data_IF_228039841895
#
_entry.id   IF_228039841895
#
_cell.length_a   1.000
_cell.length_b   1.000
_cell.length_c   1.000
_cell.angle_alpha   90.00
_cell.angle_beta   90.00
_cell.angle_gamma   90.00
#
_symmetry.space_group_name_H-M   'P 1'
#
loop_
_entity.id
_entity.type
_entity.pdbx_description
1 polymer ?
#
# COMPACT_ATOMS: atom_id res chain seq x y z
N UNK A 1 18.93 46.23 6.39
CA UNK A 1 18.63 44.89 6.62
C UNK A 1 18.14 44.43 5.70
N UNK A 2 18.68 43.10 5.26
CA UNK A 2 18.48 41.86 4.41
C UNK A 2 17.32 40.90 4.65
N UNK A 3 16.00 41.47 4.05
CA UNK A 3 14.97 40.36 3.67
C UNK A 3 15.90 39.07 2.97
N UNK A 4 15.51 37.83 3.89
CA UNK A 4 15.89 36.39 2.55
C UNK A 4 17.48 35.66 3.55
N UNK A 5 17.68 36.19 4.18
CA UNK A 5 18.97 35.51 4.92
C UNK A 5 17.88 34.22 6.31
N UNK A 6 18.05 32.96 6.35
CA UNK A 6 17.88 32.57 7.29
C UNK A 6 19.34 32.69 8.77
N UNK A 7 18.22 33.09 9.57
CA UNK A 7 19.19 33.66 11.02
C UNK A 7 19.93 31.63 11.29
N UNK A 8 20.99 32.41 11.61
CA UNK A 8 22.17 31.47 12.42
C UNK A 8 21.45 30.60 12.98
N UNK A 9 20.00 30.73 14.07
CA UNK A 9 19.44 30.39 14.84
C UNK A 9 18.26 29.41 14.39
N UNK A 10 17.72 30.05 13.18
CA UNK A 10 16.75 29.10 12.72
C UNK A 10 17.23 28.29 11.74
N UNK A 11 18.56 28.37 11.17
CA UNK A 11 19.02 27.55 10.26
C UNK A 11 19.35 26.27 11.51
N UNK A 12 20.28 26.75 12.45
CA UNK A 12 20.11 25.38 13.67
C UNK A 12 19.40 24.82 14.40
N UNK A 13 17.82 25.53 13.93
CA UNK A 13 16.57 24.80 14.72
C UNK A 13 16.09 23.84 13.79
N UNK A 14 16.30 24.43 12.30
CA UNK A 14 15.87 23.18 10.77
C UNK A 14 16.55 21.95 10.45
N UNK A 15 18.21 21.73 11.42
CA UNK A 15 18.90 20.98 11.30
C UNK A 15 18.46 20.01 12.70
N UNK A 16 18.32 20.63 13.40
CA UNK A 16 17.93 19.73 14.44
C UNK A 16 16.75 18.64 14.18
N UNK A 17 16.03 19.50 13.59
CA UNK A 17 14.32 18.51 13.34
C UNK A 17 15.08 17.85 11.96
N UNK A 18 15.23 17.84 11.26
CA UNK A 18 15.61 17.07 9.93
C UNK A 18 16.70 15.93 10.50
N UNK A 19 17.62 15.92 11.62
CA UNK A 19 18.27 14.70 12.51
C UNK A 19 16.99 14.41 12.93
N UNK A 20 16.88 14.44 13.78
CA UNK A 20 15.22 13.99 14.75
C UNK A 20 14.63 13.18 13.56
N UNK A 21 14.36 13.90 11.89
CA UNK A 21 13.83 13.29 11.33
C UNK A 21 14.18 12.41 10.84
N UNK A 22 15.61 12.28 10.93
CA UNK A 22 16.31 11.02 9.84
C UNK A 22 16.25 10.05 11.39
N UNK A 23 16.58 10.64 12.91
CA UNK A 23 17.06 9.30 13.05
C UNK A 23 15.34 8.61 13.21
N UNK A 24 14.42 9.21 13.16
CA UNK A 24 12.59 8.61 13.46
C UNK A 24 12.84 7.48 12.36
N UNK A 25 13.10 8.22 10.97
CA UNK A 25 12.68 7.11 9.77
C UNK A 25 14.04 5.95 9.82
N UNK A 26 14.92 5.98 10.10
CA UNK A 26 15.75 4.94 10.84
C UNK A 26 15.47 4.38 11.41
N UNK A 27 14.46 4.39 12.88
CA UNK A 27 14.52 3.53 13.94
C UNK A 27 12.76 3.06 13.24
N UNK A 28 12.18 3.44 12.20
CA UNK A 28 11.20 3.07 11.40
C UNK A 28 11.62 2.15 10.65
N UNK A 29 12.78 2.25 9.92
CA UNK A 29 12.93 1.06 8.79
C UNK A 29 13.37 -0.09 9.52
N UNK A 30 14.25 -0.18 10.46
CA UNK A 30 15.11 -1.01 11.82
C UNK A 30 14.10 -1.69 12.01
N UNK A 31 13.11 -1.04 12.71
CA UNK A 31 11.65 -1.70 12.90
C UNK A 31 10.53 -2.74 12.30
N UNK A 32 10.65 -2.37 10.67
CA UNK A 32 10.05 -3.04 10.16
C UNK A 32 11.25 -4.00 9.28
N UNK A 33 11.51 -5.72 10.07
CA UNK A 33 11.75 -6.40 9.48
C UNK A 33 11.16 -7.54 8.12
N UNK A 34 10.55 -6.61 7.03
CA UNK A 34 10.22 -6.94 5.94
C UNK A 34 11.74 -7.95 5.53
N UNK A 35 12.08 -8.67 5.89
CA UNK A 35 13.54 -9.13 5.01
C UNK A 35 13.20 -9.05 3.44
N UNK A 36 14.24 -8.85 2.53
CA UNK A 36 14.21 -8.20 1.71
C UNK A 36 13.49 -9.92 1.00
N UNK A 37 13.87 -10.84 0.98
CA UNK A 37 13.73 -12.48 0.59
C UNK A 37 11.91 -12.67 0.83
N UNK A 38 11.32 -12.37 2.24
CA UNK A 38 10.33 -12.03 2.37
C UNK A 38 8.95 -11.67 1.43
N UNK A 39 9.75 -10.33 1.27
CA UNK A 39 8.59 -9.91 0.39
C UNK A 39 8.44 -10.59 -1.03
N UNK A 40 9.58 -10.62 -1.76
CA UNK A 40 9.30 -12.41 -2.97
C UNK A 40 8.93 -12.81 -2.98
N UNK A 41 8.79 -13.72 -1.59
CA UNK A 41 7.87 -14.84 -1.55
C UNK A 41 6.35 -14.21 -1.67
N UNK A 42 6.15 -13.16 -0.80
CA UNK A 42 4.68 -12.48 -0.54
C UNK A 42 4.23 -12.17 -1.82
N UNK A 43 4.90 -11.70 -3.10
CA UNK A 43 4.74 -11.10 -4.58
C UNK A 43 4.05 -12.50 -5.28
N UNK A 44 5.54 -13.22 -5.39
CA UNK A 44 5.06 -14.64 -5.61
C UNK A 44 3.70 -15.61 -5.51
N UNK A 45 3.78 -15.18 -4.30
CA UNK A 45 2.34 -15.88 -3.82
C UNK A 45 0.94 -14.92 -3.96
N UNK A 46 1.22 -13.49 -3.97
CA UNK A 46 -0.01 -12.72 -4.36
C UNK A 46 -0.01 -13.27 -6.03
N UNK A 47 0.45 -13.06 -6.84
CA UNK A 47 0.58 -13.65 -8.34
C UNK A 47 0.19 -14.67 -8.34
N UNK A 48 0.42 -15.98 -7.86
CA UNK A 48 -0.74 -17.33 -8.35
C UNK A 48 -1.73 -17.04 -7.81
N UNK A 49 -1.96 -16.27 -6.19
CA UNK A 49 -3.32 -16.26 -6.05
C UNK A 49 -4.53 -14.96 -7.01
N UNK A 50 -3.49 -14.22 -7.89
CA UNK A 50 -4.50 -13.52 -8.66
C UNK A 50 -4.35 -14.07 -9.68
N UNK A 51 -3.51 -14.83 -10.21
CA UNK A 51 -3.84 -15.98 -11.69
C UNK A 51 -4.80 -17.32 -11.29
N UNK A 52 -4.84 -17.54 -10.30
CA UNK A 52 -5.91 -18.29 -9.35
C UNK A 52 -7.31 -18.47 -9.07
N UNK A 53 -7.71 -16.98 -9.52
CA UNK A 53 -8.66 -16.18 -8.06
C UNK A 53 -9.74 -16.97 -8.43
N UNK A 54 -10.34 -16.88 -9.58
CA UNK A 54 -11.41 -17.42 -10.08
C UNK A 54 -12.02 -18.38 -9.28
N UNK A 55 -10.93 -19.80 -9.96
CA UNK A 55 -11.39 -20.79 -8.92
C UNK A 55 -10.99 -21.06 -7.41
N UNK A 56 -10.31 -20.32 -7.28
CA UNK A 56 -9.99 -19.74 -5.37
C UNK A 56 -11.41 -19.40 -4.86
N UNK A 57 -11.70 -18.39 -5.58
CA UNK A 57 -12.93 -17.70 -4.76
C UNK A 57 -14.27 -18.40 -5.57
N UNK A 58 -14.71 -19.38 -6.30
CA UNK A 58 -15.92 -20.22 -6.98
C UNK A 58 -15.36 -21.00 -5.58
N UNK A 59 -14.78 -22.00 -5.05
CA UNK A 59 -14.80 -22.95 -4.26
C UNK A 59 -14.33 -22.94 -2.72
N UNK A 60 -14.16 -21.38 -2.58
CA UNK A 60 -13.91 -20.76 -0.96
C UNK A 60 -14.89 -21.13 -0.42
N UNK A 61 -15.33 -21.30 1.08
CA UNK A 61 -16.45 -20.92 1.93
C UNK A 61 -16.58 -19.53 2.31
N UNK A 62 -17.41 -18.68 2.69
CA UNK A 62 -17.65 -17.46 2.79
C UNK A 62 -17.63 -16.80 3.80
N UNK A 63 -16.51 -17.41 4.46
CA UNK A 63 -15.39 -16.61 4.99
C UNK A 63 -13.96 -16.02 4.03
N UNK A 64 -13.85 -17.39 3.58
CA UNK A 64 -12.39 -16.91 2.50
C UNK A 64 -13.06 -16.03 1.58
N UNK A 65 -13.96 -15.97 0.64
CA UNK A 65 -14.81 -15.25 -0.14
C UNK A 65 -14.80 -13.92 0.22
N UNK A 66 -15.03 -13.63 1.78
CA UNK A 66 -15.46 -12.37 2.45
C UNK A 66 -13.59 -11.44 2.27
N UNK A 67 -12.73 -12.68 2.77
CA UNK A 67 -11.57 -12.46 2.72
C UNK A 67 -10.94 -11.81 1.66
N UNK A 68 -10.84 -12.50 0.35
CA UNK A 68 -10.48 -12.49 -0.80
C UNK A 68 -11.27 -10.76 -1.57
N UNK A 69 -12.33 -10.52 -0.77
CA UNK A 69 -13.05 -9.38 -1.30
C UNK A 69 -12.34 -8.52 -0.36
N UNK A 70 -11.98 -8.28 0.65
CA UNK A 70 -11.59 -7.49 1.28
C UNK A 70 -10.28 -7.13 0.93
N UNK A 71 -9.17 -8.03 0.55
CA UNK A 71 -7.95 -7.68 -0.40
C UNK A 71 -8.08 -6.78 -1.67
N UNK A 72 -9.07 -7.35 -2.06
CA UNK A 72 -8.81 -6.98 -3.54
C UNK A 72 -9.58 -5.54 -3.64
N UNK A 73 -10.60 -5.33 -2.51
CA UNK A 73 -11.00 -4.23 -2.36
C UNK A 73 -11.38 -3.58 -1.24
N UNK A 74 -10.16 -2.55 -0.85
CA UNK A 74 -10.01 -2.11 0.53
C UNK A 74 -11.01 -0.93 1.28
N UNK A 75 -11.42 -0.54 0.19
CA UNK A 75 -12.38 0.54 0.23
C UNK A 75 -14.27 -0.15 0.80
N UNK A 76 -14.81 0.56 1.65
CA UNK A 76 -16.26 0.21 2.15
C UNK A 76 -17.20 -0.03 1.04
N UNK A 77 -17.64 -0.99 0.62
CA UNK A 77 -18.18 -0.97 -0.77
C UNK A 77 -19.90 0.78 0.13
N UNK A 78 -19.99 1.25 -1.14
CA UNK A 78 -20.67 2.19 -0.63
C UNK A 78 -21.97 2.19 -1.52
N UNK A 79 -23.23 2.45 -0.76
CA UNK A 79 -24.52 2.48 -1.38
C UNK A 79 -25.51 3.70 -1.84
N UNK A 80 -25.74 4.55 -2.88
CA UNK A 80 -26.04 5.89 -3.09
C UNK A 80 -26.84 6.18 -4.37
N UNK A 81 -27.87 6.80 -4.02
CA UNK A 81 -29.05 6.76 -5.06
C UNK A 81 -29.65 5.38 -5.73
N UNK A 82 -30.00 4.64 -5.16
CA UNK A 82 -29.79 3.08 -5.78
C UNK A 82 -28.60 1.91 -6.43
N UNK A 83 -27.39 2.66 -6.56
CA UNK A 83 -26.85 2.56 -6.94
C UNK A 83 -25.51 1.58 -5.90
N UNK A 84 -24.61 0.54 -6.44
CA UNK A 84 -23.56 0.65 -5.90
C UNK A 84 -22.33 0.53 -6.26
N UNK A 85 -21.69 1.95 -5.98
CA UNK A 85 -20.48 2.10 -6.16
C UNK A 85 -19.12 0.87 -6.58
N UNK A 86 -18.73 0.40 -7.03
CA UNK A 86 -17.78 -0.97 -7.03
C UNK A 86 -16.24 0.16 -5.75
N UNK A 87 -16.15 -0.71 -4.61
CA UNK A 87 -14.82 0.49 -4.43
C UNK A 87 -13.43 0.04 -5.18
N UNK A 88 -12.62 1.03 -4.57
CA UNK A 88 -11.48 1.13 -5.88
C UNK A 88 -10.79 -0.21 -5.59
N UNK A 89 -10.07 -0.42 -6.62
CA UNK A 89 -9.29 -1.98 -7.12
C UNK A 89 -8.10 -1.71 -6.18
N UNK A 90 -7.42 -2.81 -5.14
CA UNK A 90 -6.66 -2.33 -4.59
C UNK A 90 -4.76 -2.61 -5.99
N UNK A 91 -4.22 -1.69 -5.22
CA UNK A 91 -3.27 -0.74 -6.61
C UNK A 91 -2.45 -2.01 -7.42
N UNK A 92 -1.63 -3.20 -5.76
CA UNK A 92 -1.37 -4.36 -6.60
C UNK A 92 -1.87 -4.99 -7.62
N UNK A 93 -3.42 -5.30 -7.22
CA UNK A 93 -4.27 -6.00 -8.12
C UNK A 93 -4.56 -5.33 -9.37
N UNK A 94 -4.79 -4.26 -9.43
CA UNK A 94 -4.74 -3.60 -10.57
C UNK A 94 -2.96 -3.59 -11.64
N UNK A 95 -2.49 -3.19 -10.68
CA UNK A 95 -0.78 -3.44 -11.41
C UNK A 95 -1.09 -4.97 -12.44
N UNK A 96 -1.31 -6.00 -11.29
CA UNK A 96 -1.17 -7.58 -11.88
C UNK A 96 -1.95 -7.53 -13.28
N UNK A 97 -3.40 -7.40 -12.86
CA UNK A 97 -3.99 -7.57 -14.06
C UNK A 97 -3.78 -6.04 -15.38
N UNK A 98 -3.77 -5.15 -14.97
CA UNK A 98 -3.15 -4.33 -16.04
C UNK A 98 -2.24 -4.87 -17.13
N UNK A 99 -1.26 -5.75 -16.53
CA UNK A 99 -0.06 -6.18 -16.97
C UNK A 99 -0.35 -7.20 -18.81
N UNK A 100 -1.81 -7.28 -18.24
CA UNK A 100 -2.32 -8.07 -19.53
C UNK A 100 -3.24 -7.02 -20.44
N UNK A 101 -3.25 -5.35 -20.31
CA UNK A 101 -3.91 -4.75 -21.10
C UNK A 101 -3.40 -3.93 -22.02
N UNK A 102 -2.25 -4.70 -22.42
CA UNK A 102 -1.27 -4.40 -23.89
C UNK A 102 -1.80 -5.89 -24.72
N UNK A 103 -2.83 -5.99 -24.83
CA UNK A 103 -2.78 -7.35 -25.93
C UNK A 103 -3.72 -6.72 -27.01
#
# INVERSE_FOLDING_TARGET
MIEGTITSEEYRAHKIELEHKVERLERQETAKPIKKGEFANLAENLVNTLENLEHLYLEAGIEVKREIIGILFPEKLEYENGHYRTPRLNKGAELIYLINSDL
#
